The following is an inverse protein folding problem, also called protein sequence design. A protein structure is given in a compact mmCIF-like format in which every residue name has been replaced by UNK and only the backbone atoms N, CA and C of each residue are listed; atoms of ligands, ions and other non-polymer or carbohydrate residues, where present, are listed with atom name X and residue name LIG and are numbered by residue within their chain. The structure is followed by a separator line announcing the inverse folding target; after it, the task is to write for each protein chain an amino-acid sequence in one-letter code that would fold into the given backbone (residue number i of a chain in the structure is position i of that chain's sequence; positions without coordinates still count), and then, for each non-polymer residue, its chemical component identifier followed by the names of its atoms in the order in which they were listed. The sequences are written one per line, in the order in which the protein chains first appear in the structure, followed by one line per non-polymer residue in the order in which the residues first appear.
data_IF_156092371769
#
_entry.id   IF_156092371769
#
_cell.length_a   1.000
_cell.length_b   1.000
_cell.length_c   1.000
_cell.angle_alpha   90.00
_cell.angle_beta   90.00
_cell.angle_gamma   90.00
#
_symmetry.space_group_name_H-M   'P 1'
#
loop_
_entity.id
_entity.type
_entity.pdbx_description
1 polymer ?
#
# COMPACT_ATOMS: atom_id res chain seq x y z
N UNK A 1 40.41 -0.44 -49.70
CA UNK A 1 40.57 -1.13 -48.76
C UNK A 1 39.93 -0.30 -47.25
N UNK A 2 38.70 -1.64 -46.53
CA UNK A 2 38.20 -0.85 -45.54
C UNK A 2 38.23 0.11 -44.59
N UNK A 3 37.85 1.33 -44.15
CA UNK A 3 37.49 2.18 -43.27
C UNK A 3 36.00 2.39 -43.28
N UNK A 4 35.39 1.22 -42.79
CA UNK A 4 33.83 2.06 -42.32
C UNK A 4 33.93 1.40 -40.73
N UNK A 5 34.56 2.15 -40.15
CA UNK A 5 34.44 1.94 -38.52
C UNK A 5 33.47 2.68 -37.87
N UNK A 6 32.38 1.13 -37.95
CA UNK A 6 30.75 1.72 -37.45
C UNK A 6 31.23 1.47 -35.68
N UNK A 7 31.09 2.41 -34.96
CA UNK A 7 31.15 2.69 -33.88
C UNK A 7 29.89 2.31 -33.63
N UNK A 8 29.18 1.11 -33.50
CA UNK A 8 28.16 0.74 -32.95
C UNK A 8 28.36 0.61 -30.84
N UNK A 9 27.98 2.67 -31.03
CA UNK A 9 27.69 2.71 -29.79
C UNK A 9 26.43 1.88 -28.76
N UNK A 10 27.10 0.96 -28.19
CA UNK A 10 26.17 0.33 -27.05
C UNK A 10 25.57 0.85 -26.09
N UNK A 11 24.45 1.65 -26.32
CA UNK A 11 24.19 2.90 -25.40
C UNK A 11 23.59 1.88 -24.33
N UNK A 12 24.24 1.77 -23.50
CA UNK A 12 24.09 0.68 -22.24
C UNK A 12 23.21 1.58 -21.80
N UNK A 13 21.98 1.30 -21.82
CA UNK A 13 20.58 2.03 -20.52
C UNK A 13 20.43 1.33 -19.53
N UNK A 14 21.48 2.11 -18.61
CA UNK A 14 21.53 1.88 -17.37
C UNK A 14 20.44 2.05 -16.89
N UNK A 15 19.22 1.09 -16.68
CA UNK A 15 18.01 1.21 -15.64
C UNK A 15 18.25 0.98 -14.00
N UNK A 16 18.87 2.75 -13.54
CA UNK A 16 18.74 2.69 -12.62
C UNK A 16 17.59 2.49 -11.92
N UNK A 17 17.41 1.48 -11.41
CA UNK A 17 16.45 0.79 -10.31
C UNK A 17 16.31 1.43 -9.07
N UNK A 18 15.38 3.00 -8.98
CA UNK A 18 15.95 3.48 -7.72
C UNK A 18 14.85 2.57 -6.59
N UNK A 19 15.45 2.13 -5.87
CA UNK A 19 14.67 1.79 -4.58
C UNK A 19 14.60 2.81 -3.83
N UNK A 20 13.32 3.43 -4.08
CA UNK A 20 12.82 3.88 -3.66
C UNK A 20 12.32 3.83 -2.02
N UNK A 21 13.09 4.42 -1.05
CA UNK A 21 12.31 4.12 0.47
C UNK A 21 10.54 4.44 0.18
N UNK A 22 9.70 3.56 0.81
CA UNK A 22 8.50 4.16 0.74
C UNK A 22 8.13 4.46 1.57
N UNK A 23 7.78 5.73 2.06
CA UNK A 23 7.87 6.95 2.72
C UNK A 23 6.79 7.29 3.09
N UNK A 24 6.71 7.82 4.61
CA UNK A 24 4.88 8.83 4.70
C UNK A 24 4.87 9.72 3.95
N UNK A 25 5.54 10.47 3.39
CA UNK A 25 5.10 11.59 2.12
C UNK A 25 4.72 10.66 0.83
N UNK A 26 5.29 9.79 0.33
CA UNK A 26 5.45 8.62 -0.71
C UNK A 26 3.54 7.82 -0.51
N UNK A 27 3.37 7.52 0.89
CA UNK A 27 2.24 6.73 1.27
C UNK A 27 1.12 7.93 0.75
N UNK A 28 1.08 8.94 1.44
CA UNK A 28 0.10 10.24 1.15
C UNK A 28 -0.59 10.30 -0.35
N UNK A 29 0.93 10.65 -1.37
CA UNK A 29 1.15 11.09 -2.43
C UNK A 29 -0.02 9.54 -3.28
N UNK A 30 0.51 8.58 -3.04
CA UNK A 30 0.03 7.35 -3.17
C UNK A 30 -1.83 7.42 -3.11
N UNK A 31 -2.15 7.81 -2.13
CA UNK A 31 -3.79 7.58 -1.74
C UNK A 31 -3.90 6.69 -0.60
N UNK A 32 -3.04 6.07 -0.21
CA UNK A 32 -2.90 5.30 1.18
C UNK A 32 -3.91 6.21 2.33
N UNK A 33 -4.64 5.27 3.02
CA UNK A 33 -4.97 5.65 4.27
C UNK A 33 -3.82 5.42 4.71
N UNK A 34 -3.22 6.85 5.48
CA UNK A 34 -2.05 6.46 6.03
C UNK A 34 -2.00 6.74 7.46
N UNK A 35 -1.86 5.55 8.45
CA UNK A 35 -1.72 5.98 9.99
C UNK A 35 0.08 5.85 10.53
N UNK A 36 0.59 7.25 11.21
CA UNK A 36 1.63 7.76 11.70
C UNK A 36 1.16 8.04 12.96
N UNK A 37 1.04 6.72 13.82
CA UNK A 37 0.86 6.77 15.38
C UNK A 37 -0.62 7.41 15.75
N UNK A 38 -0.94 7.03 14.86
CA UNK A 38 -2.54 7.61 15.60
C UNK A 38 -2.84 9.32 14.83
N UNK A 39 -1.83 9.83 14.06
CA UNK A 39 -2.10 10.99 13.18
C UNK A 39 -2.49 10.34 11.28
N UNK A 40 -3.86 10.51 11.08
CA UNK A 40 -4.45 9.51 10.18
C UNK A 40 -4.35 10.31 9.16
N UNK A 41 -4.06 10.23 7.78
CA UNK A 41 -4.11 10.84 6.29
C UNK A 41 -5.31 10.05 5.80
N UNK A 42 -5.91 10.99 4.68
CA UNK A 42 -6.91 9.95 3.31
C UNK A 42 -7.89 9.38 4.41
N UNK A 43 -8.45 9.66 5.26
CA UNK A 43 -9.62 8.82 6.13
C UNK A 43 -11.04 8.96 5.58
N UNK A 44 -11.08 9.48 4.17
CA UNK A 44 -12.21 9.98 3.51
C UNK A 44 -12.05 8.65 2.26
N UNK A 45 -11.24 8.02 2.14
CA UNK A 45 -10.98 6.95 1.61
C UNK A 45 -11.40 5.89 1.92
N UNK A 46 -11.32 5.49 3.16
CA UNK A 46 -11.95 4.33 3.65
C UNK A 46 -13.48 4.19 3.90
N UNK A 47 -14.38 5.32 4.06
CA UNK A 47 -15.53 6.32 3.84
C UNK A 47 -16.18 5.53 1.96
N UNK A 48 -14.89 6.11 1.49
CA UNK A 48 -15.89 5.57 0.07
C UNK A 48 -15.44 4.33 -0.37
N UNK A 49 -14.55 3.57 0.11
CA UNK A 49 -14.25 2.20 0.13
C UNK A 49 -15.53 1.53 0.60
N UNK A 50 -16.20 1.91 2.24
CA UNK A 50 -17.38 1.26 2.71
C UNK A 50 -18.37 1.72 1.52
N UNK A 51 -18.59 2.85 0.99
CA UNK A 51 -20.03 2.83 0.01
C UNK A 51 -19.76 2.26 -1.29
N UNK A 52 -18.72 2.00 -1.59
CA UNK A 52 -18.44 1.39 -2.73
C UNK A 52 -18.99 -0.23 -2.70
N UNK A 53 -18.15 -0.99 -1.39
CA UNK A 53 -19.01 -2.63 -0.51
C UNK A 53 -20.36 -2.38 -0.63
N UNK A 54 -20.74 -1.18 0.07
CA UNK A 54 -22.50 -1.29 -0.16
C UNK A 54 -23.08 -1.13 -1.40
N UNK A 55 -22.75 -0.68 -2.29
CA UNK A 55 -22.90 -0.41 -3.16
C UNK A 55 -22.65 -1.78 -4.23
N UNK A 56 -21.89 -2.39 -4.11
CA UNK A 56 -21.54 -4.03 -5.08
C UNK A 56 -20.23 -3.41 -5.88
N UNK A 57 -20.20 -2.10 -5.57
CA UNK A 57 -18.79 -1.63 -6.47
C UNK A 57 -17.01 -2.19 -6.43
N UNK A 58 -16.40 -2.89 -7.15
CA UNK A 58 -15.43 -3.03 -6.82
C UNK A 58 -14.56 -1.91 -6.87
N UNK A 59 -13.44 -2.12 -5.34
CA UNK A 59 -12.48 -1.28 -5.24
C UNK A 59 -11.44 -1.81 -4.71
N UNK A 60 -10.37 -0.70 -4.15
CA UNK A 60 -9.21 -1.38 -3.49
C UNK A 60 -8.57 0.03 -2.67
N UNK A 61 -8.45 -0.48 -1.60
CA UNK A 61 -7.71 0.65 -0.77
C UNK A 61 -6.43 -0.27 0.12
N UNK A 62 -5.37 0.96 0.51
CA UNK A 62 -4.08 0.30 0.93
C UNK A 62 -4.38 1.06 2.44
N UNK A 63 -3.80 0.98 3.15
CA UNK A 63 -3.73 0.90 4.80
C UNK A 63 -2.20 1.03 5.04
N UNK A 64 -1.65 2.07 5.51
CA UNK A 64 -0.12 2.09 5.53
C UNK A 64 0.02 2.78 6.93
N UNK A 65 0.40 1.54 7.81
CA UNK A 65 0.88 1.59 9.27
C UNK A 65 2.42 2.48 9.20
N UNK A 66 2.99 2.79 10.07
CA UNK A 66 4.34 3.64 10.22
C UNK A 66 4.45 2.55 11.56
N UNK A 67 5.87 2.49 11.42
CA UNK A 67 6.50 1.41 13.20
C UNK A 67 7.13 2.78 13.64
N UNK A 68 7.21 3.04 14.73
CA UNK A 68 8.10 3.65 15.58
C UNK A 68 9.14 4.47 14.91
N UNK A 69 10.07 2.90 14.00
CA UNK A 69 11.30 3.56 13.50
C UNK A 69 10.84 4.21 12.08
N UNK A 70 9.65 3.92 11.49
CA UNK A 70 9.54 4.56 10.25
C UNK A 70 8.98 3.68 9.21
N UNK A 71 9.16 2.15 9.44
CA UNK A 71 9.02 1.25 8.60
C UNK A 71 7.79 0.98 7.95
N UNK A 72 7.17 0.80 6.52
CA UNK A 72 5.88 0.47 6.29
C UNK A 72 5.48 -0.76 6.82
N UNK A 73 3.89 -0.51 7.15
CA UNK A 73 3.42 -2.23 7.35
C UNK A 73 1.79 -1.63 6.36
N UNK A 74 1.91 -2.73 5.68
CA UNK A 74 1.25 -2.48 4.63
C UNK A 74 -0.23 -3.76 5.48
N UNK A 75 -1.71 -3.13 4.66
CA UNK A 75 -3.13 -3.53 4.48
C UNK A 75 -3.43 -3.55 3.20
N UNK A 76 -3.81 -4.41 2.07
CA UNK A 76 -4.25 -3.94 1.18
C UNK A 76 -5.71 -4.94 1.21
N UNK A 77 -6.93 -3.98 1.02
CA UNK A 77 -8.63 -4.66 0.99
C UNK A 77 -8.61 -4.37 -0.72
N UNK A 78 -9.04 -5.25 -0.92
CA UNK A 78 -9.80 -5.48 -1.98
C UNK A 78 -10.84 -6.17 -2.71
N UNK A 79 -12.13 -5.24 -2.55
CA UNK A 79 -13.30 -5.87 -2.70
C UNK A 79 -14.11 -6.39 -3.78
N UNK A 80 -14.13 -7.47 -4.55
CA UNK A 80 -14.30 -7.62 -5.89
C UNK A 80 -15.35 -7.81 -6.41
N UNK A 81 -16.72 -7.04 -5.19
CA UNK A 81 -17.69 -7.30 -5.51
C UNK A 81 -18.87 -8.35 -4.58
N UNK A 82 -18.18 -8.80 -4.15
CA UNK A 82 -18.66 -9.89 -3.23
C UNK A 82 -18.15 -10.46 -1.79
N UNK A 83 -16.66 -10.46 -1.98
CA UNK A 83 -15.97 -10.46 -0.69
C UNK A 83 -14.65 -9.71 -0.88
N UNK A 84 -14.38 -9.40 0.33
CA UNK A 84 -13.09 -8.53 0.60
C UNK A 84 -11.72 -9.11 0.80
N UNK A 85 -11.05 -9.35 -0.28
CA UNK A 85 -9.41 -10.29 0.15
C UNK A 85 -8.36 -8.99 0.78
N UNK A 86 -8.25 -9.33 2.00
CA UNK A 86 -6.84 -8.92 3.13
C UNK A 86 -5.93 -9.16 2.51
N UNK A 87 -4.78 -8.49 2.24
CA UNK A 87 -3.37 -8.68 2.14
C UNK A 87 -3.06 -7.94 3.87
N UNK A 88 -2.03 -8.96 4.25
CA UNK A 88 -0.81 -7.78 5.47
C UNK A 88 0.26 -8.58 5.06
N UNK A 89 0.94 -7.13 4.70
CA UNK A 89 2.58 -7.30 4.93
C UNK A 89 3.38 -6.35 5.73
N UNK A 90 4.19 -6.85 6.76
CA UNK A 90 5.39 -6.30 6.97
C UNK A 90 7.00 -6.42 6.37
N UNK A 91 6.77 -7.20 4.85
CA UNK A 91 8.29 -7.27 4.56
C UNK A 91 9.11 -6.14 4.85
N UNK A 92 8.53 -4.93 4.66
CA UNK A 92 9.90 -3.72 4.95
C UNK A 92 9.81 -3.71 6.02
N UNK A 93 9.57 -3.71 7.14
CA UNK A 93 9.80 -3.37 8.62
C UNK A 93 10.70 -4.13 9.20
N UNK A 94 12.18 -3.35 8.99
CA UNK A 94 13.22 -3.92 9.41
C UNK A 94 13.44 -4.46 10.64
N UNK A 95 12.97 -3.91 11.70
CA UNK A 95 13.19 -4.74 12.68
C UNK A 95 11.87 -6.20 13.43
N UNK A 96 10.53 -5.94 12.30
CA UNK A 96 10.02 -6.89 12.99
C UNK A 96 10.16 -8.52 11.80
N UNK A 97 10.07 -9.67 12.18
CA UNK A 97 9.99 -10.58 11.88
C UNK A 97 8.85 -10.41 10.32
N UNK A 98 9.52 -10.83 9.63
CA UNK A 98 8.94 -10.56 7.91
C UNK A 98 8.30 -12.10 7.47
N UNK A 99 6.82 -10.95 7.46
CA UNK A 99 5.72 -12.06 7.16
C UNK A 99 4.53 -11.73 6.44
N UNK A 100 3.88 -12.24 5.21
CA UNK A 100 3.05 -11.70 4.35
C UNK A 100 1.65 -12.87 4.55
N UNK A 101 0.78 -12.70 4.93
CA UNK A 101 -0.89 -13.12 5.49
C UNK A 101 -1.14 -13.05 4.69
N UNK A 102 -2.88 -13.80 3.93
CA UNK A 102 -3.69 -13.15 3.47
C UNK A 102 -4.89 -13.76 3.99
N UNK A 103 -6.27 -13.10 3.82
CA UNK A 103 -7.98 -13.56 4.24
C UNK A 103 -8.71 -12.96 3.23
N UNK A 104 -10.07 -13.74 3.31
CA UNK A 104 -11.35 -13.25 2.83
C UNK A 104 -12.31 -13.06 4.15
N UNK A 105 -12.83 -11.41 3.64
CA UNK A 105 -13.20 -11.40 4.99
C UNK A 105 -14.71 -10.99 4.21
N UNK A 106 -16.01 -11.51 4.62
CA UNK A 106 -17.29 -10.99 4.57
C UNK A 106 -17.66 -9.81 4.65
N UNK A 107 -17.53 -9.29 4.74
CA UNK A 107 -17.88 -7.53 5.42
C UNK A 107 -17.16 -6.51 6.54
N UNK A 108 -17.06 -5.54 6.50
CA UNK A 108 -16.52 -4.40 6.89
C UNK A 108 -17.19 -3.83 7.74
N UNK A 109 -17.30 -3.34 9.25
CA UNK A 109 -17.64 -2.80 10.22
C UNK A 109 -16.96 -1.74 10.71
N UNK A 110 -17.13 -0.61 10.77
CA UNK A 110 -16.85 0.76 10.69
C UNK A 110 -17.07 0.88 12.34
N UNK A 111 -15.93 1.39 13.37
CA UNK A 111 -16.28 1.35 14.93
C UNK A 111 -16.08 2.70 15.14
N UNK A 112 -16.64 3.37 15.79
CA UNK A 112 -15.95 4.88 16.08
C UNK A 112 -15.06 4.42 17.43
N UNK A 113 -14.40 5.19 17.67
CA UNK A 113 -12.85 4.83 18.93
C UNK A 113 -13.83 5.34 20.36
N UNK A 114 -15.07 5.86 20.21
CA UNK A 114 -15.88 5.95 21.09
C UNK A 114 -16.54 4.43 21.83
N UNK A 115 -16.65 3.47 21.35
CA UNK A 115 -17.30 2.97 20.93
C UNK A 115 -16.38 1.79 21.63
N UNK A 116 -15.02 1.37 21.94
CA UNK A 116 -13.65 0.43 21.96
C UNK A 116 -13.38 0.98 23.40
N UNK A 117 -13.73 1.95 24.04
CA UNK A 117 -13.60 2.19 25.29
C UNK A 117 -14.71 1.06 26.26
N UNK A 118 -14.79 0.41 26.34
CA UNK A 118 -15.91 -0.19 28.06
C UNK A 118 -14.91 -1.21 28.63
#
# INVERSE_FOLDING_TARGET
MFVRMLLSACVIVVLSSCNSVYDYDTAIKNGDIVDLHGNIKNIDRLDEFNVNISSKKRDKVRITRFTTEGDPIFYDLNYNGKDIKLNYDNSKDKHGAKDRRSTNCRSLKLIDKKQISN
#
